data_IF_439632522062
#
_entry.id   IF_439632522062
#
_cell.length_a   1.000
_cell.length_b   1.000
_cell.length_c   1.000
_cell.angle_alpha   90.00
_cell.angle_beta   90.00
_cell.angle_gamma   90.00
#
_symmetry.space_group_name_H-M   'P 1'
#
loop_
_entity.id
_entity.type
_entity.pdbx_description
1 polymer ?
#
# COMPACT_ATOMS: atom_id res chain seq x y z
N UNK A 1 -10.02 2.62 -1.76
CA UNK A 1 -10.78 3.59 -2.21
C UNK A 1 -10.49 5.20 -2.22
N UNK A 2 -10.80 5.93 -0.75
CA UNK A 2 -10.04 6.85 -0.89
C UNK A 2 -8.70 7.80 -1.93
N UNK A 3 -7.65 6.99 -2.15
CA UNK A 3 -6.23 6.80 -2.92
C UNK A 3 -6.81 7.08 -4.36
N UNK A 4 -7.86 6.33 -4.83
CA UNK A 4 -8.51 6.47 -5.96
C UNK A 4 -8.93 7.66 -6.55
N UNK A 5 -9.49 8.10 -5.34
CA UNK A 5 -10.56 9.65 -5.70
C UNK A 5 -9.24 10.68 -5.76
N UNK A 6 -8.55 10.57 -4.52
CA UNK A 6 -7.44 11.28 -4.15
C UNK A 6 -6.60 11.56 -5.93
N UNK A 7 -6.21 10.56 -6.15
CA UNK A 7 -5.43 10.22 -7.69
C UNK A 7 -6.33 10.80 -8.68
N UNK A 8 -7.66 10.51 -9.37
CA UNK A 8 -8.50 10.92 -9.88
C UNK A 8 -8.51 13.01 -9.73
N UNK A 9 -8.62 13.27 -8.04
CA UNK A 9 -8.82 14.53 -8.13
C UNK A 9 -7.73 15.18 -8.80
N UNK A 10 -6.14 14.64 -8.35
CA UNK A 10 -5.12 15.14 -8.80
C UNK A 10 -4.72 15.26 -10.45
N UNK A 11 -5.54 14.17 -11.04
CA UNK A 11 -5.17 14.02 -12.81
C UNK A 11 -6.46 15.00 -12.53
N UNK A 12 -7.69 15.46 -12.41
CA UNK A 12 -8.58 16.62 -12.78
C UNK A 12 -8.00 18.45 -12.62
N UNK A 13 -6.63 18.25 -11.65
CA UNK A 13 -6.53 19.39 -11.44
C UNK A 13 -4.91 19.59 -11.67
N UNK A 14 -4.39 18.92 -12.60
CA UNK A 14 -2.90 18.98 -13.37
C UNK A 14 -3.57 19.15 -14.61
N UNK A 15 -3.49 19.72 -15.79
CA UNK A 15 -2.83 19.95 -16.79
C UNK A 15 -1.80 19.18 -17.41
N UNK A 16 -1.35 18.84 -18.44
CA UNK A 16 -0.64 17.90 -19.22
C UNK A 16 0.92 18.40 -18.76
N UNK A 17 0.88 19.92 -18.41
CA UNK A 17 2.25 20.86 -18.82
C UNK A 17 2.55 21.02 -16.90
N UNK A 18 1.48 20.56 -16.08
CA UNK A 18 2.47 20.87 -14.80
C UNK A 18 1.78 21.71 -13.89
N UNK A 19 1.14 22.70 -14.48
CA UNK A 19 1.12 23.77 -13.49
C UNK A 19 -0.52 23.16 -12.86
N UNK A 20 -0.30 24.34 -11.72
CA UNK A 20 -1.41 24.09 -10.73
C UNK A 20 -1.87 24.77 -11.42
N UNK A 21 -3.16 24.69 -11.72
CA UNK A 21 -4.47 25.52 -11.82
C UNK A 21 -5.11 26.07 -10.16
N UNK A 22 -4.98 27.61 -9.91
CA UNK A 22 -5.06 27.66 -8.68
C UNK A 22 -6.90 27.71 -8.80
N UNK A 23 -6.85 26.64 -9.10
CA UNK A 23 -8.97 26.82 -8.66
C UNK A 23 -8.95 27.16 -7.01
N UNK A 24 -9.64 28.11 -6.55
CA UNK A 24 -9.77 27.83 -5.13
C UNK A 24 -9.99 27.31 -4.41
N UNK A 25 -9.42 26.89 -2.94
CA UNK A 25 -9.44 25.82 -2.40
C UNK A 25 -11.17 25.39 -1.89
N UNK A 26 -11.55 24.83 -2.74
CA UNK A 26 -12.97 24.07 -2.70
C UNK A 26 -13.19 23.13 -1.56
N UNK A 27 -14.36 23.37 -0.44
CA UNK A 27 -14.63 22.29 0.37
C UNK A 27 -14.30 20.88 -0.01
N UNK A 28 -14.71 20.65 -1.55
CA UNK A 28 -14.89 19.20 -1.89
C UNK A 28 -13.31 18.63 -2.14
N UNK A 29 -12.26 19.83 -2.57
CA UNK A 29 -11.20 18.95 -2.62
C UNK A 29 -10.06 18.79 -1.55
N UNK A 30 -10.41 19.74 -0.33
CA UNK A 30 -9.97 19.59 1.34
C UNK A 30 -10.73 18.24 1.65
N UNK A 31 -11.73 18.09 1.66
CA UNK A 31 -12.67 16.43 1.62
C UNK A 31 -11.84 15.41 1.16
N UNK A 32 -12.03 15.60 -0.25
CA UNK A 32 -11.05 14.64 -0.79
C UNK A 32 -9.29 14.10 -0.42
N UNK A 33 -9.01 15.76 -0.12
CA UNK A 33 -7.14 15.24 0.17
C UNK A 33 -7.13 14.56 1.83
N UNK A 34 -8.38 14.96 2.31
CA UNK A 34 -8.44 14.30 3.75
C UNK A 34 -8.77 12.73 3.71
N UNK A 35 -9.91 12.40 2.98
CA UNK A 35 -9.95 11.27 2.55
C UNK A 35 -8.58 10.51 2.00
N UNK A 36 -8.29 10.74 1.13
CA UNK A 36 -6.83 10.67 0.37
C UNK A 36 -5.79 9.53 1.43
N UNK A 37 -5.54 10.91 2.44
CA UNK A 37 -4.55 10.97 3.41
C UNK A 37 -4.58 9.69 4.31
N UNK A 38 -6.37 9.64 4.67
CA UNK A 38 -6.54 8.30 5.67
C UNK A 38 -6.73 7.18 4.77
N UNK A 39 -6.77 6.90 3.57
CA UNK A 39 -6.87 5.98 3.20
C UNK A 39 -5.48 5.22 2.75
N UNK A 40 -4.61 6.43 2.65
CA UNK A 40 -2.49 5.87 2.78
C UNK A 40 -2.49 5.67 3.72
N UNK A 41 -3.26 5.74 4.88
CA UNK A 41 -2.61 5.66 5.77
C UNK A 41 -3.24 4.61 7.20
N UNK A 42 -4.48 4.12 6.35
CA UNK A 42 -5.52 2.81 6.47
C UNK A 42 -4.01 1.61 6.01
N UNK A 43 -3.61 2.10 4.69
CA UNK A 43 -2.80 1.08 4.10
C UNK A 43 -1.87 0.80 5.03
N UNK A 44 -1.23 1.27 5.61
CA UNK A 44 -0.03 1.42 5.93
C UNK A 44 0.24 0.55 7.23
N UNK A 45 -1.26 0.91 8.07
CA UNK A 45 -1.60 -0.01 9.13
C UNK A 45 -1.86 -1.62 8.65
N UNK A 46 -2.47 -1.65 7.63
CA UNK A 46 -2.97 -3.15 7.19
C UNK A 46 -1.72 -3.70 7.11
N UNK A 47 -0.62 -2.78 6.71
CA UNK A 47 0.89 -3.53 6.19
C UNK A 47 1.48 -3.62 7.37
N UNK A 48 1.27 -3.45 8.77
CA UNK A 48 2.02 -3.24 9.89
C UNK A 48 1.56 -4.66 11.07
N UNK A 49 0.35 -4.39 10.22
CA UNK A 49 -0.66 -5.76 10.59
C UNK A 49 -0.07 -6.93 10.33
N UNK A 50 -0.29 -7.36 8.75
CA UNK A 50 -0.05 -8.13 8.00
C UNK A 50 1.69 -8.39 8.13
N UNK A 51 2.29 -7.79 8.09
CA UNK A 51 4.09 -7.77 8.45
C UNK A 51 4.10 -8.74 9.94
N UNK A 52 3.58 -8.32 10.97
CA UNK A 52 3.57 -8.73 12.05
C UNK A 52 3.06 -10.33 12.34
N UNK A 53 1.88 -10.73 11.44
CA UNK A 53 1.83 -11.72 11.65
C UNK A 53 2.19 -13.13 10.57
N UNK A 54 2.86 -12.38 9.50
CA UNK A 54 3.70 -12.57 8.38
C UNK A 54 5.55 -13.45 9.16
N UNK A 55 5.41 -12.34 9.55
CA UNK A 55 6.75 -12.37 10.89
C UNK A 55 6.65 -13.72 11.36
N UNK A 56 5.75 -13.97 12.30
CA UNK A 56 5.17 -15.30 13.00
C UNK A 56 5.08 -16.87 12.31
N UNK A 57 3.72 -16.61 11.35
CA UNK A 57 3.99 -17.49 10.28
C UNK A 57 5.36 -18.09 9.30
N UNK A 58 5.55 -19.34 9.90
CA UNK A 58 6.45 -20.02 9.00
C UNK A 58 5.57 -21.00 7.97
N UNK A 59 4.51 -21.07 8.20
CA UNK A 59 3.88 -21.70 6.84
C UNK A 59 2.29 -20.37 5.93
N UNK A 60 2.78 -19.84 4.76
CA UNK A 60 1.59 -19.21 4.40
C UNK A 60 0.83 -19.51 3.72
N UNK A 61 -0.48 -18.99 4.25
CA UNK A 61 -1.91 -19.38 3.90
C UNK A 61 -2.29 -18.88 2.84
N UNK A 62 -1.92 -18.96 1.60
CA UNK A 62 -2.21 -18.40 0.33
C UNK A 62 -4.00 -17.88 0.58
N UNK A 63 -4.64 -19.28 1.54
CA UNK A 63 -6.49 -18.47 0.88
C UNK A 63 -6.85 -17.03 1.66
N UNK A 64 -6.00 -16.62 3.06
CA UNK A 64 -6.14 -15.13 3.24
C UNK A 64 -5.61 -14.33 2.35
N UNK A 65 -4.75 -14.16 1.38
CA UNK A 65 -4.71 -13.61 0.50
C UNK A 65 -5.56 -13.29 -0.72
N UNK A 66 -5.84 -14.38 -1.04
CA UNK A 66 -7.44 -14.71 -1.58
C UNK A 66 -8.16 -13.69 -1.20
N UNK A 67 -8.41 -14.14 -0.38
CA UNK A 67 -9.27 -13.54 0.75
C UNK A 67 -9.83 -11.97 0.89
N UNK A 68 -8.49 -11.28 0.85
CA UNK A 68 -8.03 -9.48 0.76
C UNK A 68 -8.77 -9.19 -1.04
N UNK A 69 -8.08 -9.84 -1.54
CA UNK A 69 -7.87 -9.64 -3.65
C UNK A 69 -9.43 -9.82 -3.84
N UNK A 70 -10.41 -10.87 -3.32
CA UNK A 70 -11.67 -11.24 -3.91
C UNK A 70 -12.47 -10.03 -2.95
N UNK A 71 -12.40 -9.90 -1.51
CA UNK A 71 -12.98 -8.81 -0.75
C UNK A 71 -12.67 -7.14 -1.71
N UNK A 72 -11.58 -6.86 -2.16
CA UNK A 72 -11.21 -5.98 -2.92
C UNK A 72 -11.92 -5.76 -4.40
N UNK A 73 -11.90 -6.50 -5.11
CA UNK A 73 -12.79 -6.60 -6.15
C UNK A 73 -13.76 -6.34 -6.36
N UNK A 74 -14.91 -7.40 -4.62
CA UNK A 74 -16.46 -6.85 -4.77
C UNK A 74 -16.66 -5.62 -4.49
N UNK A 75 -15.88 -4.84 -3.40
CA UNK A 75 -15.81 -3.34 -3.29
C UNK A 75 -16.13 -2.55 -4.03
N UNK A 76 -14.74 -2.27 -5.43
CA UNK A 76 -14.96 -2.21 -6.49
C UNK A 76 -15.96 -2.55 -7.83
N UNK A 77 -16.57 -3.67 -7.51
CA UNK A 77 -17.51 -4.06 -8.79
C UNK A 77 -18.85 -3.19 -7.91
N UNK A 78 -18.65 -3.19 -6.74
CA UNK A 78 -20.43 -2.81 -5.38
C UNK A 78 -20.54 -1.08 -6.11
N UNK A 79 -19.11 -0.82 -5.62
CA UNK A 79 -19.13 1.18 -6.51
C UNK A 79 -19.23 1.49 -7.47
N UNK A 80 -19.12 0.28 -8.74
CA UNK A 80 -19.09 0.39 -10.15
C UNK A 80 -20.62 0.47 -10.40
N UNK A 81 -21.15 -0.41 -9.78
CA UNK A 81 -22.77 -0.07 -9.80
C UNK A 81 -23.32 0.92 -9.46
N UNK A 82 -22.82 1.30 -8.01
CA UNK A 82 -23.58 2.10 -7.47
C UNK A 82 -23.53 3.36 -8.43
N UNK A 83 -22.80 4.04 -9.04
CA UNK A 83 -22.05 4.75 -9.92
C UNK A 83 -22.85 5.06 -11.39
N UNK A 84 -23.18 3.77 -11.56
CA UNK A 84 -24.14 3.65 -13.17
C UNK A 84 -25.31 3.49 -12.31
N UNK A 85 -25.83 3.16 -11.48
CA UNK A 85 -26.97 3.51 -10.54
C UNK A 85 -27.08 5.40 -10.82
N UNK A 86 -26.26 5.85 -10.09
CA UNK A 86 -26.49 7.22 -9.79
C UNK A 86 -26.55 8.16 -11.38
N UNK A 87 -26.19 7.32 -12.49
CA UNK A 87 -26.20 7.60 -13.90
C UNK A 87 -24.77 8.86 -14.07
N UNK A 88 -23.64 8.81 -13.30
CA UNK A 88 -22.81 9.30 -13.16
C UNK A 88 -21.75 8.82 -14.67
N UNK A 89 -21.64 7.12 -14.80
CA UNK A 89 -21.23 6.33 -15.86
C UNK A 89 -22.14 5.59 -16.27
N UNK A 90 -21.65 5.54 -17.50
CA UNK A 90 -22.60 4.86 -18.72
C UNK A 90 -22.15 3.18 -18.52
N UNK A 91 -23.20 2.48 -18.24
CA UNK A 91 -22.62 0.99 -18.00
C UNK A 91 -22.47 0.45 -19.42
N UNK A 92 -20.74 -0.01 -19.30
CA UNK A 92 -20.41 -0.58 -20.61
C UNK A 92 -19.63 -1.88 -19.99
N UNK A 93 -19.25 -2.92 -21.07
CA UNK A 93 -18.86 -4.28 -20.48
C UNK A 93 -17.75 -3.98 -20.70
N UNK A 94 -17.10 -3.39 -21.76
CA UNK A 94 -15.91 -3.15 -21.83
C UNK A 94 -15.23 -2.15 -20.59
N UNK A 95 -16.22 -1.20 -20.01
CA UNK A 95 -15.66 -0.62 -18.68
C UNK A 95 -15.67 -1.69 -17.79
N UNK A 96 -16.67 -2.28 -17.59
CA UNK A 96 -16.56 -3.72 -16.45
C UNK A 96 -15.33 -4.36 -16.40
N UNK A 97 -14.87 -5.31 -17.82
CA UNK A 97 -13.38 -5.76 -18.22
C UNK A 97 -12.98 -5.28 -18.04
N UNK A 98 -12.59 -3.91 -18.16
CA UNK A 98 -11.49 -3.01 -17.71
C UNK A 98 -11.21 -2.50 -16.54
N UNK A 99 -11.84 -2.73 -15.69
CA UNK A 99 -12.35 -2.00 -14.27
C UNK A 99 -11.49 -3.21 -13.77
N UNK A 100 -11.81 -4.81 -13.95
CA UNK A 100 -11.59 -6.12 -13.43
C UNK A 100 -9.91 -6.37 -13.80
N UNK A 101 -9.83 -5.87 -15.04
CA UNK A 101 -8.38 -6.15 -15.69
C UNK A 101 -7.04 -5.12 -15.08
N UNK A 102 -7.94 -3.76 -15.21
CA UNK A 102 -7.16 -3.02 -14.36
C UNK A 102 -6.75 -3.02 -13.00
N UNK A 103 -7.72 -4.34 -12.57
CA UNK A 103 -7.47 -4.48 -11.27
C UNK A 103 -6.39 -5.49 -10.90
N UNK A 104 -6.06 -6.52 -11.80
CA UNK A 104 -4.89 -6.95 -11.85
C UNK A 104 -3.85 -6.74 -12.82
N UNK A 105 -3.59 -5.54 -13.70
CA UNK A 105 -3.15 -4.92 -14.54
C UNK A 105 -2.10 -3.85 -13.95
N UNK A 106 -1.92 -3.59 -12.73
CA UNK A 106 -1.67 -3.08 -11.78
C UNK A 106 -1.95 -1.08 -11.43
N UNK A 107 -3.21 -1.40 -12.02
CA UNK A 107 -3.70 0.22 -11.38
C UNK A 107 -3.96 0.18 -9.64
N UNK A 108 -4.03 -1.10 -9.11
CA UNK A 108 -4.25 -1.22 -7.78
C UNK A 108 -2.68 -1.22 -7.29
N UNK A 109 -1.89 -0.53 -7.32
CA UNK A 109 -0.52 -0.67 -7.03
C UNK A 109 -0.55 -1.32 -5.45
N UNK A 110 -1.41 -1.57 -4.60
CA UNK A 110 -0.97 -2.09 -3.25
C UNK A 110 -1.35 -3.35 -3.55
N UNK A 111 -2.24 -3.73 -3.94
CA UNK A 111 -2.15 -5.48 -3.96
C UNK A 111 -1.20 -6.30 -4.96
N UNK A 112 -0.65 -5.45 -6.01
CA UNK A 112 0.28 -6.60 -6.99
C UNK A 112 1.35 -6.57 -5.99
N UNK A 113 1.84 -5.10 -5.14
CA UNK A 113 2.81 -4.79 -3.79
C UNK A 113 2.54 -5.93 -2.78
N UNK A 114 1.77 -5.78 -2.45
CA UNK A 114 1.16 -6.68 -1.53
C UNK A 114 1.83 -8.27 -1.55
N UNK A 115 0.98 -8.88 -2.99
CA UNK A 115 1.45 -10.16 -3.48
C UNK A 115 2.85 -10.41 -3.69
N UNK A 116 3.79 -9.71 -4.02
CA UNK A 116 4.81 -9.62 -4.51
C UNK A 116 6.01 -9.43 -2.75
N UNK A 117 5.32 -8.66 -1.88
CA UNK A 117 5.58 -8.94 -0.65
C UNK A 117 5.39 -10.01 0.00
N UNK A 118 4.18 -10.65 -0.07
CA UNK A 118 3.72 -12.12 0.79
C UNK A 118 4.69 -12.77 0.10
N UNK A 119 4.91 -13.21 -1.34
CA UNK A 119 5.69 -14.43 -2.28
C UNK A 119 7.08 -13.46 -1.34
N UNK A 120 7.68 -12.91 -1.18
CA UNK A 120 9.21 -12.39 -0.76
C UNK A 120 8.99 -12.48 0.94
N UNK A 121 7.99 -12.42 1.85
CA UNK A 121 8.03 -12.64 2.91
C UNK A 121 8.78 -13.78 3.56
N UNK A 122 8.70 -14.91 3.03
CA UNK A 122 9.91 -16.40 3.92
C UNK A 122 11.53 -15.80 3.42
N UNK A 123 11.61 -15.58 2.55
CA UNK A 123 12.99 -15.23 2.49
C UNK A 123 13.85 -14.12 2.88
N UNK A 124 12.88 -12.93 3.69
CA UNK A 124 12.89 -11.79 4.29
C UNK A 124 13.39 -12.12 5.61
N UNK A 125 12.15 -13.44 6.28
CA UNK A 125 11.77 -14.36 7.63
C UNK A 125 13.29 -14.62 7.40
N UNK A 126 14.05 -15.45 6.82
CA UNK A 126 15.29 -16.03 6.92
C UNK A 126 16.45 -15.26 6.78
N UNK A 127 16.22 -14.24 6.21
CA UNK A 127 17.64 -12.91 5.84
C UNK A 127 17.31 -12.22 7.61
N UNK A 128 16.55 -11.71 7.82
CA UNK A 128 16.31 -11.01 8.89
C UNK A 128 16.48 -11.49 10.13
N UNK A 129 15.63 -12.96 10.24
CA UNK A 129 16.55 -13.56 11.07
C UNK A 129 17.91 -13.99 11.71
N UNK A 130 18.99 -14.08 10.87
CA UNK A 130 20.45 -14.36 11.08
C UNK A 130 21.18 -12.84 10.89
N UNK A 131 20.35 -11.64 11.51
CA UNK A 131 21.23 -10.68 11.21
C UNK A 131 20.91 -10.23 12.61
N UNK A 132 22.07 -9.74 13.31
CA UNK A 132 22.27 -9.36 14.75
C UNK A 132 21.33 -7.28 14.82
N UNK A 133 20.76 -7.13 15.60
CA UNK A 133 20.40 -6.29 16.29
C UNK A 133 20.55 -4.94 15.46
N UNK A 134 21.97 -4.59 15.40
CA UNK A 134 22.48 -3.38 14.96
C UNK A 134 22.63 -3.31 13.50
N UNK A 135 22.60 -4.26 13.18
CA UNK A 135 22.88 -5.00 11.39
C UNK A 135 21.58 -4.68 11.28
N UNK A 136 19.94 -5.11 12.14
CA UNK A 136 19.08 -4.72 11.15
C UNK A 136 18.21 -3.30 11.29
N UNK A 137 18.98 -2.59 12.46
CA UNK A 137 18.40 -1.04 12.85
C UNK A 137 19.36 -0.42 11.54
N UNK A 138 20.66 -0.95 11.03
CA UNK A 138 21.31 -0.04 10.33
C UNK A 138 20.58 0.03 8.70
N UNK A 139 20.43 -1.58 8.68
CA UNK A 139 19.61 -1.96 6.71
C UNK A 139 17.76 -1.03 7.19
N UNK A 140 17.41 -0.90 8.34
CA UNK A 140 15.75 -0.90 8.02
C UNK A 140 15.98 0.70 8.17
N UNK A 141 17.61 1.58 8.62
CA UNK A 141 17.39 3.18 8.11
C UNK A 141 17.99 3.40 6.91
N UNK A 142 18.86 2.32 6.25
CA UNK A 142 19.32 2.66 5.13
C UNK A 142 18.20 2.50 3.68
N UNK A 143 17.58 1.49 4.27
CA UNK A 143 16.06 1.32 2.98
C UNK A 143 15.08 2.56 3.44
N UNK A 144 14.70 3.16 4.98
CA UNK A 144 13.75 4.31 4.67
C UNK A 144 14.75 5.26 3.74
N UNK A 145 15.58 6.13 3.84
CA UNK A 145 16.01 6.51 3.75
C UNK A 145 16.55 6.35 1.72
N UNK A 146 16.73 5.43 1.11
CA UNK A 146 16.88 4.94 0.03
C UNK A 146 15.45 5.64 -0.74
N UNK A 147 14.40 4.87 0.42
CA UNK A 147 12.80 4.89 -0.44
C UNK A 147 12.69 6.37 -0.56
N UNK A 148 12.44 7.23 0.40
CA UNK A 148 12.70 8.49 0.91
C UNK A 148 13.30 9.10 -0.54
N UNK A 149 14.74 9.18 -0.81
CA UNK A 149 15.22 9.66 -1.94
C UNK A 149 14.88 9.42 -2.75
N UNK A 150 14.34 8.10 -3.34
CA UNK A 150 13.91 7.50 -4.78
C UNK A 150 12.41 7.92 -4.72
N UNK A 151 11.63 8.41 -4.15
CA UNK A 151 10.36 8.78 -3.79
C UNK A 151 10.61 10.27 -4.44
N UNK A 152 11.58 11.21 -4.21
CA UNK A 152 11.88 12.37 -4.11
C UNK A 152 12.08 12.85 -5.26
N UNK A 153 12.84 11.70 -5.91
CA UNK A 153 13.58 11.80 -7.21
C UNK A 153 13.02 11.31 -8.20
N UNK A 154 11.73 10.42 -8.19
CA UNK A 154 10.54 9.82 -9.02
C UNK A 154 9.63 9.85 -8.82
N UNK A 155 8.71 10.93 -9.20
CA UNK A 155 7.55 10.67 -9.42
C UNK A 155 6.76 9.66 -9.58
N UNK A 156 6.09 8.53 -8.34
CA UNK A 156 5.34 7.66 -8.95
C UNK A 156 5.67 6.67 -10.20
N UNK A 157 6.66 5.56 -9.28
CA UNK A 157 6.54 4.21 -9.94
C UNK A 157 6.29 3.18 -9.27
N UNK A 158 5.46 2.05 -9.92
CA UNK A 158 5.81 0.72 -9.20
C UNK A 158 6.38 0.49 -8.45
N UNK A 159 7.67 0.64 -9.12
CA UNK A 159 8.44 -0.10 -7.96
C UNK A 159 8.84 0.77 -6.85
N UNK A 160 8.40 1.87 -7.06
CA UNK A 160 8.91 3.07 -5.62
C UNK A 160 7.67 2.47 -4.27
N UNK A 161 6.42 2.02 -4.58
CA UNK A 161 5.42 1.31 -3.72
C UNK A 161 6.27 0.31 -3.50
N UNK A 162 6.48 -0.65 -4.64
CA UNK A 162 7.11 -2.11 -3.51
C UNK A 162 7.86 -1.46 -2.47
N UNK A 163 8.96 -1.21 -2.83
CA UNK A 163 9.92 -0.44 -2.06
C UNK A 163 9.32 0.05 -0.25
N UNK A 164 8.72 0.56 -0.71
CA UNK A 164 7.76 1.37 0.50
C UNK A 164 7.26 0.37 1.48
N UNK A 165 6.63 -0.68 0.94
CA UNK A 165 6.19 -1.92 1.64
C UNK A 165 7.23 -2.60 2.03
N UNK A 166 8.06 -2.99 1.10
CA UNK A 166 9.27 -3.43 2.11
C UNK A 166 10.16 -3.01 3.09
N UNK A 167 10.13 -2.05 2.81
CA UNK A 167 10.71 -0.79 3.73
C UNK A 167 10.21 -1.36 5.06
N UNK A 168 8.73 -1.12 5.24
CA UNK A 168 7.64 -1.21 6.10
C UNK A 168 7.39 -2.14 6.81
N UNK A 169 7.54 -3.24 6.37
CA UNK A 169 8.06 -4.78 6.64
C UNK A 169 9.51 -4.67 7.39
N UNK A 170 10.17 -4.73 7.33
CA UNK A 170 11.56 -4.54 7.73
C UNK A 170 11.49 -3.39 8.86
N UNK A 171 11.14 -2.80 9.37
CA UNK A 171 10.70 -1.87 10.15
C UNK A 171 9.79 -2.32 11.54
N UNK A 172 8.48 -2.91 10.86
CA UNK A 172 7.78 -4.18 11.27
C UNK A 172 8.51 -5.24 12.38
N UNK A 173 9.21 -5.67 11.34
CA UNK A 173 10.24 -7.23 11.85
C UNK A 173 11.18 -6.57 13.08
N UNK A 174 11.77 -5.04 12.73
CA UNK A 174 13.13 -4.59 13.66
C UNK A 174 11.91 -4.31 15.18
N UNK A 175 11.46 -3.42 15.02
CA UNK A 175 10.07 -3.28 16.15
C UNK A 175 9.97 -4.50 17.10
N UNK A 176 9.69 -5.47 16.50
CA UNK A 176 9.00 -6.84 17.28
C UNK A 176 10.28 -7.36 18.04
N UNK A 177 11.52 -7.62 16.70
CA UNK A 177 12.65 -8.01 17.70
C UNK A 177 13.24 -7.24 18.60
N UNK A 178 13.01 -5.96 18.66
CA UNK A 178 13.31 -5.47 19.94
C UNK A 178 12.47 -5.20 20.85
N UNK A 179 11.12 -5.61 20.82
CA UNK A 179 9.94 -5.70 21.84
C UNK A 179 10.36 -6.81 22.59
N UNK A 180 10.19 -7.86 21.72
CA UNK A 180 10.80 -9.43 22.45
C UNK A 180 12.18 -9.77 22.85
N UNK A 181 13.31 -8.82 22.78
CA UNK A 181 14.42 -8.70 23.46
C UNK A 181 14.19 -7.99 25.08
N UNK A 182 13.72 -6.63 24.40
CA UNK A 182 13.05 -5.96 25.87
C UNK A 182 12.18 -6.67 27.12
N UNK A 183 11.27 -7.13 26.48
CA UNK A 183 10.30 -8.44 27.57
C UNK A 183 11.18 -9.01 28.15
N UNK A 184 12.50 -9.94 27.56
CA UNK A 184 12.97 -10.85 27.98
C UNK A 184 13.80 -10.17 28.69
N UNK A 185 14.43 -9.39 28.83
CA UNK A 185 15.64 -8.63 30.01
C UNK A 185 14.67 -8.17 31.04
N UNK A 186 13.53 -7.74 30.95
CA UNK A 186 12.84 -7.45 32.18
C UNK A 186 12.06 -8.66 33.17
N UNK A 187 12.12 -9.79 32.56
CA UNK A 187 11.74 -10.99 33.25
C UNK A 187 13.41 -11.39 34.22
N UNK A 188 14.21 -11.15 33.72
CA UNK A 188 15.38 -11.68 34.39
C UNK A 188 16.44 -11.13 35.80
#
# INVERSE_FOLDING_TARGET
>A
MCIVAYHANLRLNYNADGIIVHGSLTANQIFLNYIGIWGQLGVNCFIFISAYFLSEKRNIHFENVLGIVLECIFYSVLVYGILCACGIETFSLNSFVKEILSFALGRYWFITSYLALYILSPYLNIMLNNLEKLQLQKISMLLFIGVCCYRMLFKTSLFGDCAVLIALYVICYTLKKTIIIFLRDTES
#
